data_IF_833913877367
#
_entry.id   IF_833913877367
#
_cell.length_a   1.000
_cell.length_b   1.000
_cell.length_c   1.000
_cell.angle_alpha   90.00
_cell.angle_beta   90.00
_cell.angle_gamma   90.00
#
_symmetry.space_group_name_H-M   'P 1'
#
loop_
_entity.id
_entity.type
_entity.pdbx_description
1 polymer ?
#
# COMPACT_ATOMS: atom_id res chain seq x y z
N UNK A 1 -15.10 10.80 3.16
CA UNK A 1 -13.85 10.49 4.04
C UNK A 1 -13.22 9.59 2.91
N UNK A 2 -12.08 10.29 1.81
CA UNK A 2 -11.25 9.59 1.39
C UNK A 2 -9.76 10.06 2.14
N UNK A 3 -9.20 9.32 1.23
CA UNK A 3 -7.91 9.49 2.06
C UNK A 3 -7.08 8.97 3.48
N UNK A 4 -6.77 7.67 2.86
CA UNK A 4 -5.76 7.48 3.07
C UNK A 4 -4.25 8.32 1.89
N UNK A 5 -3.81 8.90 2.24
CA UNK A 5 -2.98 9.96 1.61
C UNK A 5 -1.60 9.07 1.75
N UNK A 6 -1.15 8.31 0.41
CA UNK A 6 -0.59 7.00 0.66
C UNK A 6 -0.85 5.38 1.13
N UNK A 7 -1.05 4.79 0.51
CA UNK A 7 -1.79 3.37 0.76
C UNK A 7 -0.65 2.97 1.93
N UNK A 8 -1.61 1.54 2.06
CA UNK A 8 -0.78 0.76 3.46
C UNK A 8 0.54 0.70 3.35
N UNK A 9 0.65 0.11 2.25
CA UNK A 9 2.57 -0.11 1.81
C UNK A 9 3.23 0.85 1.26
N UNK A 10 2.73 2.15 1.26
CA UNK A 10 3.58 3.27 0.72
C UNK A 10 5.17 3.33 1.64
N UNK A 11 4.47 3.33 2.95
CA UNK A 11 5.50 3.72 3.77
C UNK A 11 6.67 2.83 3.87
N UNK A 12 6.68 1.44 3.03
CA UNK A 12 7.48 0.65 2.80
C UNK A 12 8.41 0.54 1.80
N UNK A 13 9.46 0.56 1.98
CA UNK A 13 10.76 1.03 0.93
C UNK A 13 10.64 -0.26 0.27
N UNK A 14 10.59 -0.06 -1.49
CA UNK A 14 10.12 -1.55 -2.10
C UNK A 14 11.78 -2.24 -2.37
N UNK A 15 12.84 -1.93 -1.65
CA UNK A 15 14.11 -3.01 -1.24
C UNK A 15 13.94 -2.98 -0.04
N UNK A 16 12.81 -3.32 0.98
CA UNK A 16 12.55 -3.81 1.74
C UNK A 16 12.02 -5.01 2.02
N UNK A 17 11.24 -4.90 0.83
CA UNK A 17 9.94 -6.08 0.28
C UNK A 17 10.65 -7.53 -0.66
N UNK A 18 10.68 -9.16 -0.25
CA UNK A 18 10.31 -9.79 -0.92
C UNK A 18 9.44 -10.49 -1.17
N UNK A 19 8.69 -10.73 -2.33
CA UNK A 19 7.94 -10.84 -3.19
C UNK A 19 8.39 -12.08 -3.86
N UNK A 20 7.96 -13.59 -3.35
CA UNK A 20 8.43 -14.74 -4.39
C UNK A 20 7.10 -15.61 -4.86
N UNK A 21 7.25 -15.71 -5.78
CA UNK A 21 6.16 -16.38 -6.48
C UNK A 21 6.40 -17.91 -6.64
N UNK A 22 6.39 -18.93 -5.90
CA UNK A 22 6.67 -19.84 -5.49
C UNK A 22 6.40 -21.05 -6.88
N UNK A 23 5.14 -20.58 -7.49
CA UNK A 23 5.29 -21.14 -8.87
C UNK A 23 4.44 -19.86 -9.72
N UNK A 24 4.58 -20.67 -11.09
CA UNK A 24 3.95 -19.95 -12.18
C UNK A 24 2.21 -20.14 -12.04
N UNK A 25 1.67 -18.79 -12.05
CA UNK A 25 -0.01 -18.72 -11.66
C UNK A 25 -0.78 -20.06 -12.19
N UNK A 26 -1.78 -20.26 -11.81
CA UNK A 26 -2.52 -21.64 -12.02
C UNK A 26 -3.56 -20.63 -12.62
N UNK A 27 -3.85 -21.08 -14.14
CA UNK A 27 -5.06 -21.00 -14.89
C UNK A 27 -5.95 -21.40 -14.61
N UNK A 28 -7.29 -21.02 -13.32
CA UNK A 28 -8.44 -21.59 -13.42
C UNK A 28 -9.03 -21.93 -14.45
N UNK A 29 -9.68 -23.31 -14.06
CA UNK A 29 -10.41 -23.58 -15.44
C UNK A 29 -11.72 -24.59 -14.74
N UNK A 30 -12.34 -24.20 -13.76
CA UNK A 30 -13.04 -25.18 -12.97
C UNK A 30 -14.84 -25.34 -13.50
N UNK A 31 -14.77 -26.70 -13.56
CA UNK A 31 -16.20 -27.20 -13.89
C UNK A 31 -16.98 -27.68 -12.80
N UNK A 32 -18.31 -28.02 -13.69
CA UNK A 32 -19.07 -28.58 -12.31
C UNK A 32 -18.83 -29.75 -11.06
N UNK A 33 -18.13 -30.34 -11.80
CA UNK A 33 -17.41 -31.56 -10.84
C UNK A 33 -16.00 -31.14 -10.64
N UNK A 34 -15.72 -30.01 -10.35
CA UNK A 34 -14.72 -29.57 -9.72
C UNK A 34 -14.95 -29.71 -8.21
N UNK A 35 -13.78 -30.06 -7.40
CA UNK A 35 -14.18 -30.16 -5.80
C UNK A 35 -12.53 -30.13 -5.47
N UNK A 36 -12.28 -29.46 -4.37
CA UNK A 36 -11.08 -28.91 -4.09
C UNK A 36 -11.21 -29.76 -1.86
N UNK A 37 -10.29 -30.10 -1.83
CA UNK A 37 -10.05 -29.48 -0.51
C UNK A 37 -8.37 -29.97 0.14
N UNK A 38 -7.85 -29.28 0.58
CA UNK A 38 -6.22 -28.56 0.82
C UNK A 38 -6.11 -27.85 1.89
N UNK A 39 -4.94 -28.04 2.10
CA UNK A 39 -3.51 -26.88 2.76
C UNK A 39 -2.84 -26.40 1.98
N UNK A 40 -2.17 -25.01 2.02
CA UNK A 40 -0.92 -24.91 1.03
C UNK A 40 -0.02 -24.29 2.20
N UNK A 41 1.25 -24.29 1.78
CA UNK A 41 2.44 -24.13 3.08
C UNK A 41 2.96 -22.96 2.21
N UNK A 42 2.06 -21.74 1.79
CA UNK A 42 2.40 -20.33 1.07
C UNK A 42 1.00 -19.85 1.51
N UNK A 43 1.18 -18.61 1.23
CA UNK A 43 -0.16 -17.46 0.31
C UNK A 43 -0.87 -18.08 -0.76
N UNK A 44 -1.79 -17.90 -1.14
CA UNK A 44 -3.07 -18.35 -1.94
C UNK A 44 -4.14 -17.30 -2.50
N UNK A 45 -3.55 -16.23 -3.56
CA UNK A 45 -4.12 -15.24 -3.79
C UNK A 45 -5.21 -15.37 -5.03
N UNK A 46 -6.44 -15.91 -4.63
CA UNK A 46 -7.49 -16.15 -6.35
C UNK A 46 -8.45 -14.82 -5.97
N UNK A 47 -8.13 -14.59 -7.89
CA UNK A 47 -8.92 -13.93 -8.03
C UNK A 47 -9.99 -14.29 -9.06
N UNK A 48 -11.53 -14.45 -9.13
CA UNK A 48 -12.65 -14.47 -9.97
C UNK A 48 -12.81 -13.63 -11.47
N UNK A 49 -12.56 -14.17 -12.35
CA UNK A 49 -12.62 -13.72 -13.57
C UNK A 49 -14.44 -13.99 -14.08
N UNK A 50 -14.64 -14.85 -13.94
CA UNK A 50 -16.00 -15.31 -14.94
C UNK A 50 -16.74 -16.80 -14.11
N UNK A 51 -17.89 -16.55 -14.06
CA UNK A 51 -18.68 -18.06 -13.16
C UNK A 51 -18.49 -17.80 -12.07
N UNK A 52 -18.70 -19.02 -11.32
CA UNK A 52 -18.89 -18.16 -9.55
C UNK A 52 -18.14 -19.60 -8.89
N UNK A 53 -17.39 -19.45 -7.94
CA UNK A 53 -17.23 -20.66 -7.23
C UNK A 53 -17.44 -20.35 -5.47
N UNK A 54 -17.74 -21.28 -5.05
CA UNK A 54 -18.01 -21.49 -3.82
C UNK A 54 -17.34 -22.25 -3.15
N UNK A 55 -17.11 -21.57 -2.09
CA UNK A 55 -15.62 -22.01 -0.82
C UNK A 55 -15.96 -22.18 0.59
N UNK A 56 -15.22 -23.09 1.68
CA UNK A 56 -15.40 -22.64 2.90
C UNK A 56 -14.33 -22.70 3.29
N UNK A 57 -13.93 -21.62 3.88
CA UNK A 57 -12.48 -21.07 4.43
C UNK A 57 -12.76 -20.27 5.96
N UNK A 58 -12.05 -20.87 7.14
CA UNK A 58 -12.37 -20.17 8.69
C UNK A 58 -13.29 -20.87 9.39
N UNK A 59 -14.28 -21.95 8.26
CA UNK A 59 -15.59 -22.48 8.94
C UNK A 59 -16.42 -21.96 7.94
N UNK A 60 -16.56 -20.88 7.75
CA UNK A 60 -17.64 -19.69 6.78
C UNK A 60 -17.63 -20.21 5.11
N UNK A 61 -19.03 -20.11 4.98
CA UNK A 61 -19.43 -20.50 3.23
C UNK A 61 -19.06 -19.21 2.86
N UNK A 62 -18.15 -18.96 1.56
CA UNK A 62 -18.14 -17.94 1.11
C UNK A 62 -18.75 -18.21 -0.72
N UNK A 63 -18.98 -17.27 -0.95
CA UNK A 63 -19.03 -17.42 -2.63
C UNK A 63 -18.17 -16.18 -3.39
N UNK A 64 -17.08 -16.96 -4.27
CA UNK A 64 -16.89 -15.83 -5.30
C UNK A 64 -17.48 -15.60 -6.64
N UNK A 65 -17.34 -14.43 -7.17
CA UNK A 65 -17.83 -14.03 -8.24
C UNK A 65 -16.94 -13.20 -9.05
N UNK A 66 -16.98 -12.88 -10.38
CA UNK A 66 -16.26 -12.05 -11.38
C UNK A 66 -15.91 -10.45 -10.57
N UNK A 67 -14.45 -10.19 -10.01
CA UNK A 67 -14.21 -9.17 -9.37
C UNK A 67 -13.66 -9.22 -8.22
N UNK A 68 -14.20 -10.45 -7.51
CA UNK A 68 -13.49 -10.80 -5.90
C UNK A 68 -12.48 -11.51 -6.18
N UNK A 69 -11.79 -11.17 -4.59
CA UNK A 69 -10.52 -11.89 -4.74
C UNK A 69 -10.35 -12.81 -3.27
N UNK A 70 -9.49 -13.62 -3.14
CA UNK A 70 -9.76 -13.87 -1.81
C UNK A 70 -8.42 -14.41 -1.54
N UNK A 71 -7.97 -14.22 -0.31
CA UNK A 71 -6.53 -14.64 0.07
C UNK A 71 -7.07 -15.91 0.86
N UNK A 72 -6.02 -16.95 0.55
CA UNK A 72 -5.87 -18.43 1.66
C UNK A 72 -4.60 -18.18 2.46
N UNK A 73 -4.62 -18.51 3.80
CA UNK A 73 -3.43 -18.04 4.46
C UNK A 73 -2.48 -19.80 4.60
N UNK A 74 -1.30 -18.92 4.81
CA UNK A 74 -0.33 -20.45 4.32
C UNK A 74 -0.72 -21.21 5.67
N UNK A 75 -0.73 -22.54 5.55
CA UNK A 75 -1.33 -23.72 6.71
C UNK A 75 -2.61 -23.71 7.16
N UNK A 76 -3.51 -22.50 6.00
CA UNK A 76 -5.15 -22.56 6.22
C UNK A 76 -5.39 -23.58 5.27
N UNK A 77 -6.77 -24.25 5.36
CA UNK A 77 -7.20 -25.44 5.23
C UNK A 77 -8.84 -24.80 4.93
N UNK A 78 -9.05 -24.99 2.87
CA UNK A 78 -10.05 -24.58 2.37
C UNK A 78 -10.68 -25.76 1.36
N UNK A 79 -11.86 -25.61 1.63
CA UNK A 79 -12.66 -26.28 0.63
C UNK A 79 -13.62 -25.65 -0.53
N UNK A 80 -13.21 -26.03 -2.14
CA UNK A 80 -13.50 -25.32 -2.57
C UNK A 80 -14.47 -26.17 -3.54
N UNK A 81 -15.90 -25.64 -4.33
CA UNK A 81 -16.40 -26.02 -5.35
C UNK A 81 -17.30 -25.17 -6.46
N UNK A 82 -17.55 -25.68 -7.51
CA UNK A 82 -18.36 -25.28 -8.37
C UNK A 82 -19.79 -25.78 -8.68
N UNK A 83 -20.75 -25.11 -8.22
CA UNK A 83 -21.78 -25.53 -8.39
C UNK A 83 -22.90 -24.46 -9.85
N UNK A 84 -22.30 -23.87 -10.26
CA UNK A 84 -22.94 -23.41 -11.71
C UNK A 84 -22.75 -24.42 -13.11
N UNK A 85 -23.91 -23.41 -13.38
CA UNK A 85 -23.43 -23.92 -15.16
C UNK A 85 -22.41 -23.16 -16.16
N UNK A 86 -21.80 -21.92 -15.58
CA UNK A 86 -20.59 -21.59 -16.30
C UNK A 86 -19.30 -22.23 -15.32
N UNK A 87 -18.28 -22.66 -16.30
CA UNK A 87 -17.02 -22.76 -15.67
C UNK A 87 -16.59 -21.41 -15.02
N UNK A 88 -16.24 -21.91 -13.17
CA UNK A 88 -15.60 -20.84 -12.86
C UNK A 88 -13.61 -21.03 -13.19
N UNK A 89 -13.52 -19.59 -13.41
CA UNK A 89 -12.31 -19.32 -14.50
C UNK A 89 -12.06 -18.16 -13.39
N UNK A 90 -10.42 -18.03 -13.00
CA UNK A 90 -9.71 -16.78 -12.45
C UNK A 90 -8.32 -17.31 -12.67
N UNK A 91 -7.61 -16.78 -11.86
CA UNK A 91 -6.03 -16.61 -11.39
C UNK A 91 -5.98 -17.79 -9.75
N UNK A 92 -5.52 -18.22 -9.42
CA UNK A 92 -4.69 -18.68 -8.45
C UNK A 92 -2.99 -18.69 -8.42
N UNK A 93 -2.54 -17.85 -7.67
CA UNK A 93 -0.69 -17.24 -7.65
C UNK A 93 -0.70 -17.98 -5.93
N UNK A 94 0.40 -18.64 -5.82
CA UNK A 94 1.07 -19.08 -4.69
C UNK A 94 2.16 -18.37 -4.60
N UNK A 95 2.24 -17.70 -3.08
CA UNK A 95 3.48 -16.78 -3.17
C UNK A 95 3.68 -16.95 -1.35
N UNK A 96 4.81 -15.81 -1.22
CA UNK A 96 5.40 -15.32 0.16
C UNK A 96 5.61 -13.24 0.16
N UNK A 97 5.22 -13.25 0.97
CA UNK A 97 5.72 -11.48 1.07
C UNK A 97 6.44 -11.64 2.35
N UNK A 98 7.61 -11.35 2.26
CA UNK A 98 8.52 -11.11 2.92
C UNK A 98 8.82 -9.67 3.48
N UNK A 99 9.13 -9.13 4.53
CA UNK A 99 9.93 -8.28 4.59
C UNK A 99 11.13 -7.94 5.45
N UNK A 100 12.19 -7.23 5.25
CA UNK A 100 13.50 -7.66 5.33
C UNK A 100 14.17 -8.59 5.42
N UNK A 101 13.66 -9.45 4.42
CA UNK A 101 14.14 -10.52 4.02
C UNK A 101 13.79 -11.70 5.36
N UNK A 102 12.81 -11.74 6.34
CA UNK A 102 12.66 -13.12 7.19
C UNK A 102 11.53 -12.81 7.79
N UNK A 103 10.65 -11.91 7.36
CA UNK A 103 9.32 -11.53 8.48
C UNK A 103 8.16 -11.60 7.55
N UNK A 104 7.24 -12.83 7.60
CA UNK A 104 6.03 -12.49 6.67
C UNK A 104 5.39 -11.55 6.90
N UNK A 105 4.96 -10.16 5.82
CA UNK A 105 4.58 -9.30 6.02
C UNK A 105 2.92 -9.69 6.14
N UNK A 106 1.94 -10.89 5.11
CA UNK A 106 0.70 -11.10 5.37
C UNK A 106 0.26 -11.46 7.14
N UNK A 107 1.63 -11.86 7.46
CA UNK A 107 0.72 -12.12 9.08
C UNK A 107 1.15 -11.31 9.94
N UNK A 108 1.70 -10.50 9.89
CA UNK A 108 1.46 -9.12 9.98
C UNK A 108 0.29 -8.44 10.13
N UNK A 109 -0.83 -8.61 8.97
CA UNK A 109 -1.99 -7.58 8.43
C UNK A 109 -3.10 -8.70 9.07
N UNK A 110 -4.16 -7.62 9.64
CA UNK A 110 -5.45 -7.88 9.41
C UNK A 110 -6.15 -7.83 8.65
N UNK A 111 -6.83 -8.75 7.63
CA UNK A 111 -7.50 -8.56 6.38
C UNK A 111 -8.10 -9.50 5.91
N UNK A 112 -9.62 -9.03 5.75
CA UNK A 112 -10.88 -9.69 5.16
C UNK A 112 -10.02 -10.90 4.15
N UNK A 113 -10.73 -11.91 4.20
CA UNK A 113 -10.03 -13.41 3.46
C UNK A 113 -11.00 -13.05 2.18
N UNK A 114 -11.96 -12.67 1.55
CA UNK A 114 -12.80 -11.71 0.68
C UNK A 114 -12.89 -10.72 0.42
N UNK A 115 -12.66 -10.06 -1.03
CA UNK A 115 -13.39 -9.04 -0.97
C UNK A 115 -13.61 -8.54 -2.07
N UNK A 116 -14.68 -7.61 -2.79
CA UNK A 116 -14.66 -7.06 -3.62
C UNK A 116 -13.53 -6.30 -3.95
N UNK A 117 -13.16 -6.55 -5.27
CA UNK A 117 -11.92 -4.97 -5.58
C UNK A 117 -12.40 -3.78 -6.17
N UNK A 118 -12.30 -2.77 -5.58
CA UNK A 118 -12.85 -1.70 -5.51
C UNK A 118 -13.05 -0.76 -7.24
N UNK A 119 -11.37 -1.39 -7.30
CA UNK A 119 -10.76 -0.88 -8.85
C UNK A 119 -11.26 -1.53 -10.03
N UNK A 120 -12.19 -2.83 -9.95
CA UNK A 120 -12.86 -4.16 -10.32
C UNK A 120 -12.48 -3.32 -12.58
N UNK A 121 -13.16 -2.41 -12.98
CA UNK A 121 -13.02 -2.34 -14.03
C UNK A 121 -11.70 -1.80 -14.43
N UNK A 122 -10.31 -1.57 -13.71
CA UNK A 122 -9.38 -0.99 -14.26
C UNK A 122 -8.36 -2.10 -13.82
N UNK A 123 -9.25 -3.24 -13.06
CA UNK A 123 -8.32 -4.28 -12.72
C UNK A 123 -7.63 -5.56 -13.41
N UNK A 124 -9.64 -5.62 -14.06
CA UNK A 124 -10.05 -7.18 -14.66
C UNK A 124 -9.04 -6.85 -15.97
N UNK A 125 -8.80 -6.29 -16.81
CA UNK A 125 -7.78 -6.47 -17.68
C UNK A 125 -6.52 -6.84 -17.20
N UNK A 126 -5.92 -6.04 -16.36
CA UNK A 126 -4.88 -6.38 -15.77
C UNK A 126 -4.75 -8.18 -15.42
N UNK A 127 -6.01 -8.48 -14.54
CA UNK A 127 -6.46 -9.68 -13.81
C UNK A 127 -6.04 -11.09 -15.43
N UNK A 128 -6.88 -10.35 -16.66
CA UNK A 128 -6.85 -11.62 -17.80
C UNK A 128 -5.13 -11.55 -18.43
N UNK A 129 -4.88 -10.15 -18.75
CA UNK A 129 -3.49 -10.22 -19.10
C UNK A 129 -2.27 -11.10 -18.26
N UNK A 130 -2.87 -11.04 -17.08
CA UNK A 130 -1.53 -12.08 -15.90
C UNK A 130 -2.13 -13.44 -16.27
N UNK A 131 -3.23 -14.29 -16.30
CA UNK A 131 -3.55 -15.02 -17.14
C UNK A 131 -3.15 -15.77 -18.12
N UNK A 132 -3.09 -15.10 -19.17
CA UNK A 132 -2.79 -14.86 -20.74
C UNK A 132 -1.42 -15.56 -21.08
N UNK A 133 -0.76 -14.50 -20.11
CA UNK A 133 0.48 -14.65 -20.26
C UNK A 133 1.39 -15.51 -19.27
N UNK A 134 0.25 -16.68 -18.13
CA UNK A 134 1.15 -16.69 -17.36
C UNK A 134 2.14 -17.92 -17.96
N UNK A 135 3.77 -18.26 -17.60
CA UNK A 135 4.63 -18.81 -18.20
C UNK A 135 4.40 -20.12 -17.42
N UNK A 136 4.68 -21.36 -18.79
CA UNK A 136 4.85 -22.53 -18.37
C UNK A 136 5.56 -22.90 -16.94
N UNK A 137 6.48 -23.12 -16.86
CA UNK A 137 7.78 -23.19 -16.22
C UNK A 137 8.28 -21.46 -14.83
N UNK A 138 9.33 -20.90 -15.28
CA UNK A 138 9.63 -19.85 -14.94
C UNK A 138 8.97 -18.61 -14.67
N UNK A 139 9.25 -18.51 -13.24
CA UNK A 139 8.33 -16.85 -13.37
C UNK A 139 9.12 -16.10 -13.97
N UNK A 140 8.26 -15.10 -14.88
CA UNK A 140 8.87 -14.05 -15.35
C UNK A 140 8.52 -12.60 -14.60
N UNK A 141 9.82 -11.55 -15.15
CA UNK A 141 9.90 -10.09 -14.39
C UNK A 141 8.33 -9.68 -14.40
N UNK A 142 7.80 -9.42 -15.56
CA UNK A 142 6.36 -9.20 -16.08
C UNK A 142 5.49 -10.15 -15.05
N UNK A 143 5.68 -11.30 -15.12
CA UNK A 143 4.31 -11.70 -13.82
C UNK A 143 4.62 -11.54 -12.49
N UNK A 144 5.95 -11.04 -11.92
CA UNK A 144 6.12 -10.64 -10.59
C UNK A 144 5.93 -9.42 -10.41
N UNK A 145 6.15 -8.38 -11.54
CA UNK A 145 4.90 -7.00 -11.34
C UNK A 145 3.82 -6.53 -11.40
N UNK A 146 3.53 -7.45 -12.61
CA UNK A 146 1.50 -7.39 -12.11
C UNK A 146 0.98 -7.94 -11.18
N UNK A 147 1.51 -9.29 -10.76
CA UNK A 147 1.30 -9.65 -9.60
C UNK A 147 1.28 -8.53 -8.80
N UNK A 148 2.40 -8.07 -8.57
CA UNK A 148 2.65 -7.40 -7.33
C UNK A 148 1.89 -6.03 -7.38
N UNK A 149 1.19 -5.39 -8.51
CA UNK A 149 -0.23 -4.54 -9.12
C UNK A 149 -0.97 -5.31 -8.39
N UNK A 150 -1.54 -6.05 -8.83
CA UNK A 150 -2.48 -6.84 -8.10
C UNK A 150 -2.77 -7.12 -6.70
N UNK A 151 -1.77 -7.98 -5.77
CA UNK A 151 -1.52 -8.16 -4.41
C UNK A 151 -1.54 -6.86 -3.66
N UNK A 152 -1.30 -5.68 -4.22
CA UNK A 152 -1.45 -3.95 -3.56
C UNK A 152 -2.70 -4.02 -3.53
N UNK A 153 -3.40 -4.28 -5.02
CA UNK A 153 -4.75 -3.78 -4.86
C UNK A 153 -5.17 -4.49 -3.60
N UNK A 154 -5.69 -5.74 -3.81
CA UNK A 154 -6.20 -6.22 -2.52
C UNK A 154 -5.51 -6.32 -1.69
N UNK A 155 -4.80 -6.27 -0.78
CA UNK A 155 -4.27 -5.62 0.27
C UNK A 155 -5.26 -4.34 0.63
N UNK A 156 -5.03 -3.15 -0.24
CA UNK A 156 -5.64 -2.27 0.05
C UNK A 156 -7.29 -2.45 0.13
N UNK A 157 -7.91 -3.34 -0.63
CA UNK A 157 -9.19 -2.96 -0.29
C UNK A 157 -9.33 -4.39 1.13
N UNK A 158 -8.57 -5.24 1.66
CA UNK A 158 -8.54 -6.30 2.22
C UNK A 158 -8.55 -5.29 3.86
N UNK A 159 -7.08 -5.01 3.91
CA UNK A 159 -6.88 -4.71 5.25
C UNK A 159 -7.62 -3.90 5.95
N UNK A 160 -7.81 -4.16 6.93
CA UNK A 160 -8.50 -4.07 8.59
C UNK A 160 -7.44 -3.12 9.31
N UNK A 161 -6.45 -3.65 9.78
CA UNK A 161 -5.25 -3.10 10.37
C UNK A 161 -4.44 -3.79 10.83
N UNK A 162 -3.21 -3.67 11.27
CA UNK A 162 -2.30 -4.56 11.90
C UNK A 162 -2.45 -5.20 13.07
N UNK A 163 -1.77 -6.19 13.38
CA UNK A 163 -2.12 -6.93 14.49
C UNK A 163 -1.21 -6.66 15.50
N UNK A 164 -1.67 -6.28 16.44
CA UNK A 164 -1.21 -5.70 18.08
C UNK A 164 -0.49 -6.67 18.71
N UNK A 165 -0.28 -8.10 18.57
CA UNK A 165 0.39 -8.83 19.25
C UNK A 165 1.18 -9.61 18.87
N UNK A 166 2.57 -9.47 19.09
CA UNK A 166 3.44 -10.42 18.56
C UNK A 166 3.35 -12.26 18.40
N UNK A 167 2.72 -12.35 18.02
CA UNK A 167 2.80 -14.46 17.54
C UNK A 167 4.18 -14.44 16.92
N UNK A 168 4.96 -13.87 15.93
CA UNK A 168 6.10 -13.79 16.03
C UNK A 168 7.05 -13.08 16.56
N UNK A 169 8.07 -13.54 17.45
CA UNK A 169 9.36 -13.06 18.16
C UNK A 169 9.71 -12.61 16.43
N UNK A 170 10.04 -12.08 16.33
CA UNK A 170 10.88 -11.40 15.43
C UNK A 170 12.05 -11.05 16.51
N UNK A 171 13.28 -11.87 16.58
CA UNK A 171 14.82 -11.23 17.53
C UNK A 171 15.24 -10.08 17.06
N UNK A 172 15.77 -9.71 17.60
CA UNK A 172 16.90 -8.04 17.57
C UNK A 172 16.48 -7.03 16.75
N UNK A 173 17.02 -6.75 15.71
CA UNK A 173 17.34 -5.50 14.92
C UNK A 173 15.98 -5.21 13.90
N UNK A 174 15.54 -6.46 13.10
CA UNK A 174 14.31 -6.80 12.31
C UNK A 174 12.88 -6.73 12.83
N UNK A 175 12.45 -6.74 14.66
CA UNK A 175 11.68 -6.76 14.91
C UNK A 175 11.45 -5.46 15.16
N UNK A 176 12.58 -4.60 15.41
CA UNK A 176 12.42 -2.98 15.18
C UNK A 176 12.23 -2.27 14.02
N UNK A 177 12.69 -2.36 13.66
CA UNK A 177 12.54 -2.22 11.99
C UNK A 177 11.24 -2.33 11.43
N UNK A 178 10.20 -3.84 11.99
CA UNK A 178 9.14 -3.58 11.76
C UNK A 178 7.90 -2.66 12.74
N UNK A 179 8.64 -2.70 14.03
CA UNK A 179 7.65 -2.27 14.75
C UNK A 179 7.53 -0.47 14.42
N UNK A 180 8.73 0.19 13.75
CA UNK A 180 9.00 1.37 13.28
C UNK A 180 8.51 1.30 12.10
N UNK A 181 8.44 0.46 11.11
CA UNK A 181 7.07 0.42 9.85
C UNK A 181 5.73 0.49 10.42
N UNK A 182 5.71 -0.19 11.07
CA UNK A 182 4.16 -0.16 11.53
C UNK A 182 3.44 1.01 11.88
N UNK A 183 4.45 1.69 13.06
CA UNK A 183 4.17 2.95 13.78
C UNK A 183 4.22 4.27 12.56
N UNK A 184 5.07 4.01 11.66
CA UNK A 184 5.11 5.17 10.36
C UNK A 184 4.35 5.28 9.65
N UNK A 185 3.10 3.92 9.41
CA UNK A 185 2.00 3.15 8.82
C UNK A 185 1.13 3.90 9.23
N UNK A 186 1.19 3.66 10.70
CA UNK A 186 -0.56 4.31 11.86
C UNK A 186 -0.16 5.73 11.52
N UNK A 187 0.59 6.51 11.86
CA UNK A 187 1.15 7.94 11.67
C UNK A 187 0.44 8.12 10.16
N UNK A 188 0.75 7.82 9.31
CA UNK A 188 0.82 8.10 7.66
C UNK A 188 -1.13 8.10 7.45
N UNK A 189 -1.38 6.83 7.91
CA UNK A 189 -3.22 6.68 7.16
C UNK A 189 -3.76 7.71 8.17
N UNK A 190 -3.51 8.07 9.07
CA UNK A 190 -4.66 9.07 10.39
C UNK A 190 -3.48 10.23 11.61
N UNK A 191 -3.35 11.03 10.11
CA UNK A 191 -2.33 12.41 10.98
C UNK A 191 -2.91 13.18 11.53
N UNK A 192 -4.31 13.19 11.54
CA UNK A 192 -5.05 14.00 12.02
C UNK A 192 -5.27 13.88 13.54
N UNK A 193 -5.51 12.95 13.60
CA UNK A 193 -5.84 12.35 15.29
C UNK A 193 -4.60 13.07 15.97
N UNK A 194 -5.03 13.15 17.22
CA UNK A 194 -3.81 13.75 18.28
C UNK A 194 -2.91 12.89 18.70
N UNK A 195 -3.72 11.87 18.98
CA UNK A 195 -3.08 10.64 19.83
C UNK A 195 -2.46 9.58 19.09
N UNK A 196 -2.25 10.04 17.43
CA UNK A 196 -1.63 8.66 17.07
C UNK A 196 -0.26 8.39 17.00
N UNK A 197 0.48 9.11 17.12
CA UNK A 197 1.54 9.47 17.81
C UNK A 197 2.21 8.60 18.82
N UNK A 198 1.44 8.80 20.08
CA UNK A 198 1.51 8.06 21.18
C UNK A 198 0.96 6.57 21.03
N UNK A 199 -0.11 6.60 20.86
CA UNK A 199 -1.29 5.06 20.23
C UNK A 199 0.17 4.21 19.41
N UNK A 200 0.98 4.79 18.23
CA UNK A 200 1.79 4.77 17.60
C UNK A 200 3.03 4.05 18.32
N UNK A 201 3.63 4.62 19.47
CA UNK A 201 4.30 4.14 20.62
C UNK A 201 3.85 3.36 21.50
N UNK A 202 2.54 3.11 21.67
CA UNK A 202 2.33 1.76 23.12
C UNK A 202 2.27 0.86 22.16
N UNK A 203 2.17 0.74 20.52
CA UNK A 203 1.66 -0.15 20.12
C UNK A 203 3.10 -0.88 19.61
N UNK A 204 3.94 -0.33 20.20
CA UNK A 204 5.33 -0.95 19.99
C UNK A 204 5.81 -2.01 21.02
N UNK A 205 6.19 -3.51 20.97
CA UNK A 205 6.56 -4.58 21.74
C UNK A 205 7.94 -4.07 22.56
N UNK A 206 8.41 -2.92 22.10
CA UNK A 206 9.53 -2.58 22.47
C UNK A 206 9.48 -1.44 23.78
N UNK A 207 10.38 -1.18 24.74
CA UNK A 207 9.92 0.47 25.65
C UNK A 207 10.48 1.54 25.01
N UNK A 208 9.42 2.43 25.62
CA UNK A 208 9.33 3.68 24.78
C UNK A 208 10.42 4.42 24.21
N UNK A 209 11.31 4.49 25.61
CA UNK A 209 12.56 5.27 25.21
C UNK A 209 13.05 5.01 24.39
N UNK A 210 13.75 3.66 24.00
CA UNK A 210 14.16 2.59 23.60
C UNK A 210 13.32 2.88 21.81
N UNK A 211 12.34 2.73 21.91
CA UNK A 211 11.58 2.49 20.81
C UNK A 211 11.49 4.22 20.19
N UNK A 212 11.54 4.86 20.73
CA UNK A 212 11.38 6.76 20.56
C UNK A 212 12.91 7.20 19.77
N UNK A 213 13.98 6.04 20.08
CA UNK A 213 15.53 6.92 19.69
C UNK A 213 15.41 6.06 18.88
N UNK A 214 14.95 4.86 18.71
CA UNK A 214 15.39 4.30 17.12
C UNK A 214 14.60 4.19 16.48
N UNK A 215 13.67 5.06 16.37
CA UNK A 215 12.28 5.78 15.32
C UNK A 215 12.86 6.40 14.63
N UNK A 216 13.88 7.82 15.54
CA UNK A 216 14.40 8.65 15.64
C UNK A 216 15.84 8.98 14.56
N UNK A 217 16.06 7.88 15.01
CA UNK A 217 17.32 7.13 14.28
C UNK A 217 17.09 6.20 12.58
N UNK A 218 16.07 5.89 11.94
CA UNK A 218 15.41 5.13 11.39
C UNK A 218 14.72 6.21 10.47
N UNK A 219 13.76 7.16 10.90
CA UNK A 219 13.26 7.85 10.32
C UNK A 219 13.46 9.63 9.98
N UNK A 220 14.65 9.97 10.90
CA UNK A 220 15.08 11.45 10.93
C UNK A 220 14.26 11.75 12.10
N UNK A 221 13.45 11.40 12.70
CA UNK A 221 12.26 12.10 13.44
C UNK A 221 11.44 11.92 14.37
N UNK A 222 11.25 12.20 14.95
CA UNK A 222 10.42 11.55 16.48
C UNK A 222 8.85 11.25 15.87
N UNK A 223 8.50 10.50 16.34
CA UNK A 223 6.86 10.24 15.87
C UNK A 223 5.93 10.98 15.99
N UNK A 224 5.87 12.11 16.82
CA UNK A 224 5.16 13.85 16.77
C UNK A 224 5.53 14.72 15.17
N UNK A 225 6.51 14.55 15.32
CA UNK A 225 7.58 15.49 14.05
C UNK A 225 7.25 14.49 13.58
N UNK A 226 6.80 13.49 13.07
CA UNK A 226 6.32 12.88 11.74
C UNK A 226 4.92 12.91 11.54
N UNK A 227 4.21 12.82 12.74
CA UNK A 227 2.83 13.38 12.62
C UNK A 227 2.44 15.04 11.64
N UNK A 228 3.60 15.73 12.28
CA UNK A 228 3.61 17.34 11.95
C UNK A 228 3.96 17.09 10.67
N UNK A 229 4.61 16.46 9.94
CA UNK A 229 5.63 16.32 8.29
C UNK A 229 4.16 16.02 7.96
N UNK A 230 3.82 15.06 7.96
CA UNK A 230 2.34 14.38 7.48
C UNK A 230 0.98 15.13 6.99
N UNK A 231 0.93 16.07 8.29
CA UNK A 231 -0.39 17.05 8.39
C UNK A 231 0.07 18.46 7.57
N UNK A 232 1.09 18.60 6.79
CA UNK A 232 1.85 19.49 6.45
C UNK A 232 1.89 18.93 4.62
N UNK A 233 2.34 17.82 4.39
CA UNK A 233 2.09 16.94 3.68
C UNK A 233 0.88 17.01 3.13
N UNK A 234 -0.57 16.83 3.39
CA UNK A 234 -1.89 16.95 3.85
C UNK A 234 -2.03 18.41 3.09
N UNK A 235 -1.75 19.35 3.68
CA UNK A 235 -2.01 20.55 3.46
C UNK A 235 -1.48 21.65 2.21
N UNK A 236 -0.42 20.49 1.87
CA UNK A 236 0.55 20.79 0.32
C UNK A 236 -0.72 20.97 -0.76
N UNK A 237 -1.10 19.07 -0.50
CA UNK A 237 -2.15 18.67 -1.38
C UNK A 237 -2.92 19.18 -1.48
N UNK A 238 -3.55 19.81 -0.34
CA UNK A 238 -5.13 20.59 -0.19
C UNK A 238 -4.87 22.25 -1.28
N UNK A 239 -4.08 22.56 -0.72
CA UNK A 239 -3.01 24.06 -1.29
C UNK A 239 -3.08 24.09 -2.64
N UNK A 240 -2.04 22.80 -3.39
CA UNK A 240 -2.01 22.65 -4.49
C UNK A 240 -3.12 22.23 -5.42
N UNK A 241 -4.37 21.63 -4.83
CA UNK A 241 -5.72 21.60 -5.70
C UNK A 241 -6.73 23.07 -5.26
N UNK A 242 -6.13 24.38 -4.96
CA UNK A 242 -6.17 25.80 -4.66
C UNK A 242 -6.87 25.53 -3.62
N UNK A 243 -7.34 24.90 -2.37
CA UNK A 243 -8.13 25.60 -1.45
C UNK A 243 -7.38 26.69 -0.87
N UNK A 244 -8.47 27.03 -0.29
CA UNK A 244 -7.45 28.78 0.21
C UNK A 244 -6.82 28.34 1.59
N UNK A 245 -5.94 29.01 1.93
CA UNK A 245 -5.02 28.76 3.48
C UNK A 245 -5.25 28.75 4.62
N UNK A 246 -6.68 29.39 4.24
CA UNK A 246 -7.27 29.71 6.33
C UNK A 246 -8.14 28.40 6.08
N UNK A 247 -8.29 27.66 4.88
CA UNK A 247 -9.26 26.09 5.17
C UNK A 247 -8.66 25.20 4.46
N UNK A 248 -7.38 25.30 4.25
CA UNK A 248 -6.40 24.11 4.40
C UNK A 248 -6.19 24.01 5.81
N UNK A 249 -5.80 25.08 6.48
CA UNK A 249 -5.65 24.75 8.10
C UNK A 249 -6.49 24.75 8.64
N UNK A 250 -7.25 25.06 8.84
CA UNK A 250 -8.95 24.09 9.37
C UNK A 250 -8.94 22.90 8.80
N UNK A 251 -8.97 22.57 7.90
CA UNK A 251 -8.81 20.80 7.42
C UNK A 251 -7.81 20.18 7.82
N UNK A 252 -6.45 20.82 8.10
CA UNK A 252 -5.44 19.91 9.00
C UNK A 252 -5.02 20.24 10.26
N UNK A 253 -6.12 20.29 10.95
CA UNK A 253 -5.80 20.43 12.35
C UNK A 253 -5.89 22.17 12.96
N UNK A 254 -5.74 23.29 11.83
CA UNK A 254 -5.55 24.62 12.85
C UNK A 254 -6.19 25.22 13.07
N UNK A 255 -6.62 25.87 13.68
CA UNK A 255 -7.56 26.56 14.29
C UNK A 255 -6.84 28.32 13.50
N UNK A 256 -5.83 28.24 13.82
CA UNK A 256 -5.09 29.64 13.74
C UNK A 256 -4.18 29.65 12.36
N UNK A 257 -5.18 30.78 10.85
CA UNK A 257 -3.85 30.18 10.22
C UNK A 257 -2.47 30.95 10.09
N UNK A 258 -2.74 31.72 10.86
CA UNK A 258 -1.26 32.16 10.85
C UNK A 258 -0.15 31.49 11.91
N UNK A 259 -0.60 30.94 13.15
CA UNK A 259 0.38 29.35 13.27
C UNK A 259 0.78 28.66 12.48
N UNK A 260 -0.75 27.60 11.64
CA UNK A 260 -0.46 27.20 10.84
C UNK A 260 0.90 27.65 9.41
N UNK A 261 0.50 28.87 9.47
CA UNK A 261 1.60 29.61 8.31
C UNK A 261 2.95 29.39 8.90
N UNK A 262 3.07 29.26 10.05
CA UNK A 262 4.70 29.53 10.67
C UNK A 262 5.39 28.04 10.62
N UNK A 263 4.30 27.04 11.28
CA UNK A 263 4.22 25.53 11.28
C UNK A 263 4.47 25.34 10.01
N UNK A 264 4.01 25.46 8.72
CA UNK A 264 4.10 25.14 7.18
C UNK A 264 5.04 25.53 7.33
N UNK A 265 5.31 27.24 7.09
CA UNK A 265 6.70 27.48 6.75
C UNK A 265 8.19 26.44 7.46
N UNK A 266 7.89 26.61 8.80
CA UNK A 266 9.03 25.28 9.61
C UNK A 266 9.37 24.03 9.37
N UNK A 267 8.22 23.54 8.89
CA UNK A 267 8.23 22.29 8.41
C UNK A 267 9.03 21.51 6.92
N UNK A 268 8.63 22.86 5.92
CA UNK A 268 8.65 22.86 4.47
C UNK A 268 9.42 23.95 3.92
N UNK A 269 10.33 24.67 5.23
CA UNK A 269 10.64 25.94 4.18
C UNK A 269 9.99 26.73 3.47
N UNK A 270 9.18 26.56 3.26
CA UNK A 270 8.44 28.20 2.10
C UNK A 270 7.24 28.02 2.98
N UNK A 271 6.47 29.64 2.80
CA UNK A 271 5.40 29.51 3.05
C UNK A 271 4.26 29.13 2.64
N UNK A 272 2.93 29.06 2.58
CA UNK A 272 1.96 28.19 2.11
C UNK A 272 1.54 28.73 0.51
N UNK A 273 1.75 30.21 0.33
CA UNK A 273 1.83 31.10 -0.38
C UNK A 273 2.68 30.48 -1.44
N UNK A 274 3.86 30.77 -0.96
CA UNK A 274 5.17 30.84 -1.84
C UNK A 274 5.49 29.31 -1.85
N UNK A 275 4.85 28.27 -1.81
CA UNK A 275 4.28 26.97 -2.14
C UNK A 275 3.38 26.44 -3.17
N UNK A 276 2.53 27.05 -3.41
CA UNK A 276 1.51 27.36 -4.36
C UNK A 276 2.00 28.21 -5.86
N UNK A 277 2.49 28.98 -5.18
CA UNK A 277 3.14 29.79 -6.47
C UNK A 277 4.26 29.10 -7.44
N UNK A 278 5.61 28.34 -6.12
CA UNK A 278 6.57 27.21 -6.75
C UNK A 278 6.03 26.40 -7.93
N UNK A 279 4.81 25.46 -6.98
CA UNK A 279 3.70 24.74 -7.94
C UNK A 279 3.20 24.72 -9.13
N UNK A 280 2.72 26.06 -8.94
CA UNK A 280 1.93 26.76 -10.25
C UNK A 280 3.51 27.24 -11.35
N UNK A 281 4.26 27.84 -11.13
CA UNK A 281 5.50 27.93 -11.74
C UNK A 281 5.98 26.78 -12.46
N UNK A 282 6.00 25.53 -11.64
CA UNK A 282 7.01 24.53 -12.31
C UNK A 282 5.49 23.87 -13.30
N UNK A 283 4.38 23.73 -12.49
CA UNK A 283 2.71 23.32 -13.65
C UNK A 283 3.16 24.20 -15.10
N UNK A 284 3.48 25.30 -14.98
CA UNK A 284 3.45 26.07 -16.30
C UNK A 284 4.94 25.81 -17.07
N UNK A 285 5.75 25.24 -17.18
CA UNK A 285 6.87 24.92 -17.69
C UNK A 285 8.48 25.67 -17.12
N UNK A 286 7.95 26.72 -16.21
CA UNK A 286 8.98 27.40 -16.03
C UNK A 286 10.36 27.45 -15.24
N UNK A 287 10.66 26.52 -15.38
CA UNK A 287 12.39 25.83 -15.33
C UNK A 287 12.82 25.74 -16.39
N UNK A 288 12.24 25.36 -17.81
CA UNK A 288 13.06 25.44 -19.31
C UNK A 288 12.99 26.19 -20.19
N UNK A 289 12.36 27.56 -19.62
CA UNK A 289 12.29 28.54 -21.10
C UNK A 289 13.39 29.54 -20.50
N UNK A 290 14.84 28.87 -21.21
CA UNK A 290 15.74 29.90 -21.72
C UNK A 290 14.84 30.89 -22.53
N UNK A 291 15.15 32.13 -22.09
CA UNK A 291 14.50 32.93 -23.26
C UNK A 291 14.97 32.87 -24.69
N UNK A 292 14.18 33.09 -25.94
CA UNK A 292 14.13 32.90 -27.02
C UNK A 292 15.87 33.38 -27.45
N UNK A 293 16.30 34.56 -27.17
CA UNK A 293 17.28 35.24 -27.17
C UNK A 293 18.69 34.29 -26.22
N UNK A 294 18.57 33.95 -25.21
CA UNK A 294 19.47 32.79 -24.75
C UNK A 294 19.25 31.59 -25.51
N UNK A 295 18.31 31.55 -26.03
CA UNK A 295 18.89 29.73 -27.18
C UNK A 295 19.44 30.22 -27.81
N UNK A 296 19.06 31.33 -29.02
CA UNK A 296 19.86 31.73 -29.84
C UNK A 296 21.28 32.18 -29.22
N UNK A 297 21.85 32.74 -28.06
CA UNK A 297 23.19 32.99 -28.13
C UNK A 297 24.07 31.63 -27.68
N UNK A 298 23.23 30.44 -26.81
CA UNK A 298 23.89 29.54 -26.88
C UNK A 298 24.32 28.47 -28.69
N UNK A 299 23.54 28.78 -28.94
CA UNK A 299 23.28 28.35 -30.62
C UNK A 299 24.38 28.59 -31.48
N UNK A 300 24.85 29.95 -31.23
CA UNK A 300 25.72 30.41 -31.94
C UNK A 300 27.16 30.36 -31.83
N UNK A 301 27.22 29.86 -30.55
CA UNK A 301 28.69 29.75 -30.47
C UNK A 301 29.06 28.46 -31.28
N UNK A 302 29.91 28.80 -32.01
CA UNK A 302 30.23 27.64 -33.31
C UNK A 302 31.71 27.21 -33.06
N UNK A 303 31.95 26.07 -32.46
CA UNK A 303 33.72 25.60 -32.41
C UNK A 303 34.67 25.98 -33.16
#
# INVERSE_FOLDING_TARGET
MDEIEGGILSSIAPSALALNLTRATIKMEHSRTWRIDKTNPVEDLVICLEGSGQYVIEGERRVMQPGDAMLVRRGQRFRGWNQGQVNYTGIAQHFTLDIYGKHDLIAQMQLQPVVRLKKWALLEPLVRQYRQTAPPSSITLSQHHLFMCLLIAYIEDAFIGWHDSATYQAEGADALDLAVMKAVAMISANPLDQDIAERAVEASPFNDDYFLREFKKRVGQTPRKYQELKRMERAMHLLEAGMPVAAAAAEVGYADPYYFSRMFRRTTGLSPRDHVKRVQRNRNGGLLRFDEAEQERLMNVKL
#
